data_IF_925245697007
#
_entry.id   IF_925245697007
#
_cell.length_a   1.000
_cell.length_b   1.000
_cell.length_c   1.000
_cell.angle_alpha   90.00
_cell.angle_beta   90.00
_cell.angle_gamma   90.00
#
_symmetry.space_group_name_H-M   'P 1'
#
loop_
_entity.id
_entity.type
_entity.pdbx_description
1 polymer ?
#
# COMPACT_ATOMS: atom_id res chain seq x y z
N UNK A 1 6.03 32.00 -4.66
CA UNK A 1 5.01 30.97 -4.59
C UNK A 1 3.93 31.35 -4.96
N UNK A 2 3.34 29.74 -5.10
CA UNK A 2 1.62 29.84 -5.93
C UNK A 2 0.68 29.78 -5.15
N UNK A 3 -0.26 30.43 -5.08
CA UNK A 3 -1.82 30.15 -4.31
C UNK A 3 -2.96 29.06 -4.92
N UNK A 4 -2.61 28.29 -4.32
CA UNK A 4 -3.43 27.15 -4.69
C UNK A 4 -4.71 26.62 -4.00
N UNK A 5 -5.86 25.92 -5.03
CA UNK A 5 -7.15 25.37 -4.45
C UNK A 5 -6.86 23.90 -4.63
N UNK A 6 -7.45 22.99 -3.95
CA UNK A 6 -7.63 22.14 -3.66
C UNK A 6 -9.23 21.49 -4.14
N UNK A 7 -9.63 20.76 -4.89
CA UNK A 7 -10.59 20.64 -5.71
C UNK A 7 -11.03 19.04 -5.33
N UNK A 8 -11.92 18.65 -5.34
CA UNK A 8 -12.18 17.46 -5.46
C UNK A 8 -12.92 17.09 -6.52
N UNK A 9 -12.73 16.13 -7.90
CA UNK A 9 -13.38 15.71 -9.05
C UNK A 9 -14.38 14.77 -9.06
N UNK A 10 -16.02 15.67 -8.53
CA UNK A 10 -17.38 14.74 -8.44
C UNK A 10 -18.25 15.17 -9.07
N UNK A 11 -17.65 16.31 -10.27
CA UNK A 11 -18.78 16.30 -10.91
C UNK A 11 -18.36 17.33 -12.35
N UNK A 12 -18.44 17.05 -13.47
CA UNK A 12 -18.17 18.46 -14.72
C UNK A 12 -18.76 19.69 -14.15
N UNK A 13 -20.02 20.07 -13.32
CA UNK A 13 -20.24 21.37 -12.96
C UNK A 13 -19.48 21.70 -11.96
N UNK A 14 -19.04 20.76 -10.86
CA UNK A 14 -18.60 21.41 -10.14
C UNK A 14 -17.13 21.93 -10.02
N UNK A 15 -16.40 21.18 -11.16
CA UNK A 15 -15.10 21.22 -11.63
C UNK A 15 -15.02 22.89 -12.28
N UNK A 16 -16.30 23.10 -13.27
CA UNK A 16 -16.46 24.30 -13.94
C UNK A 16 -16.38 25.36 -12.72
N UNK A 17 -17.00 25.68 -11.67
CA UNK A 17 -17.76 26.70 -11.20
C UNK A 17 -16.43 26.47 -10.16
N UNK A 18 -15.64 25.55 -9.82
CA UNK A 18 -14.42 25.64 -8.82
C UNK A 18 -12.95 26.70 -9.64
N UNK A 19 -13.31 26.41 -11.05
CA UNK A 19 -12.01 27.13 -12.67
C UNK A 19 -12.39 28.30 -12.09
N UNK A 20 -14.12 28.80 -12.45
CA UNK A 20 -14.77 30.28 -12.60
C UNK A 20 -14.57 30.91 -10.98
N UNK A 21 -14.80 29.98 -10.07
CA UNK A 21 -14.44 31.09 -9.29
C UNK A 21 -12.84 31.49 -8.40
N UNK A 22 -12.35 30.54 -8.57
CA UNK A 22 -10.59 30.78 -8.37
C UNK A 22 -10.17 31.28 -8.88
N UNK A 23 -10.49 30.91 -10.46
CA UNK A 23 -9.81 31.46 -11.56
C UNK A 23 -8.37 31.19 -11.82
N UNK A 24 -7.57 30.13 -11.62
CA UNK A 24 -6.43 29.38 -11.95
C UNK A 24 -5.59 29.90 -13.04
N UNK A 25 -4.53 30.08 -13.11
CA UNK A 25 -3.79 30.41 -14.13
C UNK A 25 -3.25 29.02 -14.94
N UNK A 26 -2.96 27.74 -14.41
CA UNK A 26 -3.09 26.13 -14.89
C UNK A 26 -3.77 25.00 -13.71
N UNK A 27 -4.17 24.08 -14.36
CA UNK A 27 -5.02 23.18 -13.58
C UNK A 27 -4.10 22.31 -13.49
N UNK A 28 -3.73 21.80 -12.44
CA UNK A 28 -3.29 20.20 -12.20
C UNK A 28 -3.97 19.24 -11.92
N UNK A 29 -4.09 18.27 -12.67
CA UNK A 29 -4.75 16.90 -12.20
C UNK A 29 -4.14 15.91 -12.01
N UNK A 30 -3.70 15.70 -11.32
CA UNK A 30 -3.02 13.92 -10.50
C UNK A 30 -3.86 13.09 -10.27
N UNK A 31 -3.95 11.60 -10.78
CA UNK A 31 -4.56 10.44 -10.88
C UNK A 31 -6.30 11.22 -10.85
N UNK A 32 -6.24 11.47 -12.27
CA UNK A 32 -7.71 11.58 -13.04
C UNK A 32 -8.50 10.29 -12.90
N UNK A 33 -10.08 10.32 -12.58
CA UNK A 33 -10.87 9.22 -12.88
C UNK A 33 -11.30 9.76 -14.17
N UNK A 34 -11.45 11.19 -14.33
CA UNK A 34 -12.37 11.85 -15.14
C UNK A 34 -12.20 12.33 -15.89
N UNK A 35 -12.38 12.49 -17.43
CA UNK A 35 -11.57 13.68 -18.08
C UNK A 35 -11.93 14.86 -17.66
N UNK A 36 -11.10 15.54 -17.90
CA UNK A 36 -11.42 17.52 -17.72
C UNK A 36 -12.39 17.85 -18.56
N UNK A 37 -13.47 18.31 -18.33
CA UNK A 37 -14.65 19.04 -19.54
C UNK A 37 -13.73 19.61 -20.05
N UNK A 38 -14.25 20.22 -21.58
CA UNK A 38 -13.80 20.96 -22.60
C UNK A 38 -14.08 22.16 -22.36
N UNK A 39 -14.80 22.62 -21.88
CA UNK A 39 -15.21 23.82 -21.34
C UNK A 39 -14.43 24.64 -20.55
N UNK A 40 -13.21 24.04 -19.83
CA UNK A 40 -11.84 24.13 -18.69
C UNK A 40 -10.82 24.07 -19.87
N UNK A 41 -10.27 23.00 -19.90
CA UNK A 41 -9.34 22.33 -20.83
C UNK A 41 -8.93 23.15 -22.46
N UNK A 42 -9.71 23.87 -22.91
CA UNK A 42 -9.44 24.93 -24.02
C UNK A 42 -10.00 26.02 -23.84
N UNK A 43 -10.05 26.55 -22.26
CA UNK A 43 -9.30 28.17 -22.34
C UNK A 43 -8.32 28.19 -20.83
N UNK A 44 -8.45 26.71 -20.56
CA UNK A 44 -7.17 27.19 -19.21
C UNK A 44 -5.98 25.93 -19.69
N UNK A 45 -4.37 26.35 -19.50
CA UNK A 45 -4.13 25.11 -19.42
C UNK A 45 -3.97 23.81 -18.48
N UNK A 46 -4.13 22.62 -18.70
CA UNK A 46 -4.26 22.03 -17.92
C UNK A 46 -3.33 20.52 -18.13
N UNK A 47 -3.16 20.16 -17.12
CA UNK A 47 -1.76 19.16 -16.89
C UNK A 47 -2.16 17.78 -16.34
N UNK A 48 -2.04 17.20 -16.92
CA UNK A 48 -2.83 15.70 -16.41
C UNK A 48 -1.09 14.98 -15.97
N UNK A 49 -1.49 14.39 -14.84
CA UNK A 49 0.01 13.66 -14.54
C UNK A 49 -0.32 12.46 -14.41
N UNK A 50 0.31 11.59 -15.97
CA UNK A 50 -0.34 10.11 -15.81
C UNK A 50 0.77 9.81 -15.61
N UNK A 51 0.51 7.93 -14.73
CA UNK A 51 1.64 7.36 -14.13
C UNK A 51 2.05 6.19 -15.08
N UNK A 52 2.58 6.57 -16.37
CA UNK A 52 2.99 5.98 -17.47
C UNK A 52 4.00 6.63 -18.11
N UNK A 53 5.03 5.79 -18.44
CA UNK A 53 6.29 6.29 -19.53
C UNK A 53 5.38 7.15 -20.88
N UNK A 54 6.31 7.60 -21.41
CA UNK A 54 5.93 8.42 -22.48
C UNK A 54 5.11 7.77 -23.74
N UNK A 55 4.32 8.16 -24.08
CA UNK A 55 3.18 7.47 -24.54
C UNK A 55 2.71 6.24 -24.32
N UNK A 56 2.54 6.15 -23.26
CA UNK A 56 1.49 5.55 -22.19
C UNK A 56 0.47 5.85 -22.13
N UNK A 57 -0.87 4.99 -22.79
CA UNK A 57 -2.53 5.75 -22.48
C UNK A 57 -3.47 4.80 -21.99
N UNK A 58 -4.43 5.09 -21.08
CA UNK A 58 -5.24 4.68 -20.56
C UNK A 58 -5.17 3.97 -18.90
N UNK A 59 -6.12 3.74 -18.47
CA UNK A 59 -6.47 4.18 -16.88
C UNK A 59 -5.74 2.87 -15.90
N UNK A 60 -4.84 1.58 -16.57
CA UNK A 60 -4.66 0.78 -15.56
C UNK A 60 -3.02 0.61 -16.13
N UNK A 61 -2.43 1.57 -16.09
CA UNK A 61 -1.16 1.65 -16.63
C UNK A 61 0.18 1.00 -15.85
N UNK A 62 -0.14 1.23 -14.40
CA UNK A 62 0.78 0.67 -13.32
C UNK A 62 0.54 -0.91 -13.48
N UNK A 63 -0.75 -1.27 -13.55
CA UNK A 63 -1.44 -2.78 -13.34
C UNK A 63 -0.91 -3.72 -14.28
N UNK A 64 -0.37 -2.77 -15.76
CA UNK A 64 0.31 -3.60 -16.76
C UNK A 64 1.25 -3.93 -16.83
N UNK A 65 2.38 -2.65 -16.55
CA UNK A 65 3.96 -2.31 -16.00
C UNK A 65 3.98 -3.54 -15.09
N UNK A 66 3.58 -3.88 -14.37
CA UNK A 66 4.07 -4.68 -13.11
C UNK A 66 3.74 -6.30 -13.54
N UNK A 67 2.21 -6.35 -14.47
CA UNK A 67 2.21 -7.41 -15.12
C UNK A 67 2.77 -8.20 -16.08
N UNK A 68 3.67 -6.93 -16.90
CA UNK A 68 4.47 -7.30 -18.12
C UNK A 68 5.81 -7.21 -17.62
N UNK A 69 5.99 -6.90 -16.11
CA UNK A 69 7.68 -7.27 -15.69
C UNK A 69 8.30 -5.80 -16.24
N UNK A 70 8.13 -4.97 -16.53
CA UNK A 70 8.91 -3.74 -17.43
C UNK A 70 10.02 -3.27 -15.88
N UNK A 71 10.93 -3.03 -16.87
CA UNK A 71 12.31 -3.04 -15.58
C UNK A 71 12.08 -1.79 -15.21
N UNK A 72 11.86 -1.05 -15.74
CA UNK A 72 11.53 0.82 -15.56
C UNK A 72 10.42 1.24 -15.93
N UNK A 73 9.76 1.84 -14.78
CA UNK A 73 8.15 2.61 -15.89
C UNK A 73 8.44 4.14 -15.52
N UNK A 74 7.44 5.25 -15.36
CA UNK A 74 7.68 6.11 -15.41
C UNK A 74 6.10 7.51 -15.07
N UNK A 75 6.42 8.52 -14.95
CA UNK A 75 5.38 9.30 -14.90
C UNK A 75 5.64 10.77 -16.03
N UNK A 76 4.54 10.84 -16.85
CA UNK A 76 4.28 11.95 -17.58
C UNK A 76 3.47 13.17 -17.61
N UNK A 77 3.92 13.98 -17.21
CA UNK A 77 2.86 15.21 -17.51
C UNK A 77 2.31 15.87 -18.81
N UNK A 78 1.36 15.45 -19.01
CA UNK A 78 0.62 16.38 -20.14
C UNK A 78 -0.19 17.46 -20.37
N UNK A 79 -0.10 18.16 -21.48
CA UNK A 79 -1.50 18.90 -21.78
C UNK A 79 -2.42 18.07 -22.22
N UNK A 80 -3.76 18.61 -21.46
CA UNK A 80 -5.09 18.10 -21.76
C UNK A 80 -5.54 18.70 -22.80
N UNK A 81 -5.94 17.34 -23.96
CA UNK A 81 -6.63 17.96 -24.86
C UNK A 81 -8.13 16.63 -25.22
N UNK A 82 -8.69 16.87 -26.24
CA UNK A 82 -9.98 16.03 -26.79
C UNK A 82 -9.69 14.59 -26.30
N UNK A 83 -8.41 14.22 -26.80
CA UNK A 83 -7.83 12.56 -26.53
C UNK A 83 -7.21 12.30 -25.05
N UNK A 84 -7.58 11.29 -24.21
CA UNK A 84 -7.46 11.27 -23.44
C UNK A 84 -5.35 10.41 -23.32
N UNK A 85 -4.65 11.20 -22.69
CA UNK A 85 -3.65 10.79 -22.15
C UNK A 85 -2.64 10.62 -23.61
N UNK A 86 -2.78 11.31 -24.69
CA UNK A 86 -2.38 11.76 -25.74
C UNK A 86 -1.98 12.76 -26.39
N UNK A 87 -2.31 14.12 -25.49
CA UNK A 87 -1.44 15.52 -25.61
C UNK A 87 -0.02 15.53 -25.47
N UNK A 88 0.23 17.14 -25.89
CA UNK A 88 1.89 17.41 -25.64
C UNK A 88 2.27 16.73 -24.42
N UNK A 89 3.72 16.74 -24.29
CA UNK A 89 4.09 16.50 -23.11
C UNK A 89 4.69 17.22 -22.24
N UNK A 90 5.06 17.97 -21.15
CA UNK A 90 5.48 18.98 -20.62
C UNK A 90 6.82 18.92 -19.79
N UNK A 91 6.60 17.38 -19.49
CA UNK A 91 7.63 16.65 -18.46
C UNK A 91 7.63 15.04 -18.68
N UNK A 92 8.98 14.39 -17.99
CA UNK A 92 8.51 13.11 -17.43
C UNK A 92 9.83 12.87 -16.58
N UNK A 93 9.90 11.71 -16.02
CA UNK A 93 10.68 11.12 -15.36
C UNK A 93 10.30 9.31 -14.99
N UNK A 94 11.17 8.87 -15.34
CA UNK A 94 11.34 7.39 -15.31
C UNK A 94 12.08 7.04 -13.72
N UNK A 95 11.29 5.94 -13.74
CA UNK A 95 12.31 4.76 -12.06
C UNK A 95 12.69 3.67 -12.47
N UNK A 96 13.42 2.51 -12.40
CA UNK A 96 13.08 1.69 -11.87
C UNK A 96 12.36 0.98 -10.92
N UNK A 97 11.38 0.31 -11.93
CA UNK A 97 10.13 -0.84 -11.39
C UNK A 97 10.48 -1.62 -10.45
N UNK A 98 10.60 -1.51 -8.87
CA UNK A 98 10.71 -2.31 -8.27
C UNK A 98 9.43 -3.78 -8.07
N UNK A 99 9.70 -5.01 -7.45
CA UNK A 99 8.91 -6.47 -7.33
C UNK A 99 8.29 -6.03 -6.44
N UNK A 100 6.97 -5.24 -5.93
CA UNK A 100 6.51 -5.09 -4.85
C UNK A 100 4.70 -4.76 -5.08
N UNK A 101 4.16 -4.58 -4.12
CA UNK A 101 2.51 -4.25 -4.16
C UNK A 101 2.40 -2.86 -5.01
N UNK A 102 1.67 -2.39 -6.09
CA UNK A 102 1.23 -1.29 -6.71
C UNK A 102 1.01 -0.35 -6.09
N UNK A 103 0.38 -0.28 -5.08
CA UNK A 103 0.52 0.47 -3.92
C UNK A 103 1.66 1.11 -3.20
N UNK A 104 2.55 0.66 -3.10
CA UNK A 104 3.87 0.71 -2.56
C UNK A 104 4.48 1.55 -3.70
N UNK A 105 4.65 1.08 -4.93
CA UNK A 105 5.01 2.13 -5.85
C UNK A 105 4.63 3.38 -6.98
N UNK A 106 3.32 3.58 -6.30
CA UNK A 106 2.60 4.79 -6.23
C UNK A 106 2.95 5.62 -5.42
N UNK A 107 2.99 5.06 -3.80
CA UNK A 107 3.53 6.11 -2.78
C UNK A 107 5.33 6.42 -2.95
N UNK A 108 6.40 5.46 -3.76
CA UNK A 108 7.09 5.59 -3.46
C UNK A 108 8.26 5.87 -4.35
N UNK A 109 7.84 5.63 -5.67
CA UNK A 109 8.19 5.90 -6.98
C UNK A 109 7.54 6.95 -7.86
N UNK A 110 6.34 6.55 -7.81
CA UNK A 110 5.40 7.74 -9.11
C UNK A 110 5.07 8.77 -8.22
N UNK A 111 4.74 9.44 -6.48
CA UNK A 111 4.67 10.42 -6.35
C UNK A 111 5.94 11.26 -5.90
N UNK A 112 7.12 10.58 -5.78
CA UNK A 112 7.84 11.41 -5.58
C UNK A 112 8.67 11.94 -7.58
N UNK A 113 8.36 10.70 -8.35
CA UNK A 113 8.72 11.49 -9.72
C UNK A 113 7.43 12.61 -10.28
N UNK A 114 6.53 12.13 -9.65
CA UNK A 114 5.31 12.94 -9.91
C UNK A 114 5.37 14.52 -10.10
N UNK A 115 5.84 14.57 -8.36
CA UNK A 115 6.07 15.79 -7.73
C UNK A 115 7.30 16.59 -8.94
N UNK A 116 8.26 16.13 -8.74
CA UNK A 116 9.63 16.92 -9.78
C UNK A 116 8.94 17.16 -11.39
N UNK A 117 8.49 16.03 -11.97
CA UNK A 117 8.00 16.42 -13.21
C UNK A 117 6.88 17.97 -13.71
N UNK A 118 6.19 17.56 -12.16
CA UNK A 118 5.09 18.62 -12.18
C UNK A 118 5.97 20.25 -11.76
N UNK A 119 6.56 19.95 -11.15
CA UNK A 119 7.44 21.41 -10.79
C UNK A 119 8.15 21.92 -11.80
N UNK A 120 9.28 20.90 -12.63
CA UNK A 120 9.64 20.94 -14.05
C UNK A 120 8.28 21.98 -15.45
N UNK A 121 7.54 20.90 -15.75
CA UNK A 121 6.73 21.09 -16.15
C UNK A 121 5.78 22.73 -15.58
N UNK A 122 5.55 23.35 -14.78
CA UNK A 122 5.03 24.54 -14.14
C UNK A 122 6.21 25.72 -14.41
N UNK A 123 7.46 24.87 -14.56
CA UNK A 123 8.97 26.18 -14.43
C UNK A 123 9.04 26.48 -16.20
N UNK A 124 8.53 25.15 -16.88
CA UNK A 124 8.78 25.23 -18.41
C UNK A 124 7.64 26.21 -18.78
N UNK A 125 6.36 26.36 -18.41
CA UNK A 125 5.26 27.22 -18.64
C UNK A 125 5.86 28.52 -18.05
N UNK A 126 6.29 28.86 -17.06
CA UNK A 126 6.47 29.88 -16.73
C UNK A 126 7.65 30.58 -17.27
N UNK A 127 8.77 29.83 -17.93
CA UNK A 127 9.72 30.14 -19.26
C UNK A 127 8.95 30.68 -20.49
N UNK A 128 7.59 30.52 -20.28
CA UNK A 128 6.80 30.59 -21.86
C UNK A 128 7.50 29.24 -22.98
N UNK A 129 7.66 28.42 -22.51
CA UNK A 129 8.03 27.22 -23.46
C UNK A 129 6.69 26.41 -23.54
N UNK A 130 6.75 25.45 -24.82
CA UNK A 130 5.91 24.77 -24.88
C UNK A 130 5.88 23.39 -25.05
N UNK A 131 4.66 22.44 -24.84
CA UNK A 131 5.03 21.32 -24.64
C UNK A 131 5.53 20.29 -25.69
N UNK A 132 5.95 19.21 -26.17
CA UNK A 132 6.25 18.82 -26.97
C UNK A 132 5.19 17.66 -27.36
N UNK A 133 4.89 18.11 -28.75
CA UNK A 133 4.14 16.97 -29.21
C UNK A 133 4.15 15.12 -29.52
N UNK A 134 3.65 14.61 -28.91
CA UNK A 134 3.70 13.12 -28.70
C UNK A 134 4.73 12.37 -29.41
N UNK A 135 4.32 13.03 -30.91
CA UNK A 135 4.53 12.42 -32.56
C UNK A 135 6.19 12.75 -32.38
N UNK A 136 6.58 14.24 -31.56
CA UNK A 136 8.08 14.47 -31.72
C UNK A 136 9.03 13.86 -30.52
N UNK A 137 8.52 13.34 -29.97
CA UNK A 137 9.13 12.67 -28.61
C UNK A 137 10.17 11.64 -28.67
N UNK A 138 11.32 11.79 -29.13
CA UNK A 138 12.22 10.56 -29.35
C UNK A 138 12.32 9.45 -27.94
N UNK A 139 11.98 8.34 -28.41
CA UNK A 139 12.21 7.24 -27.43
C UNK A 139 10.94 6.64 -26.72
N UNK A 140 9.79 7.47 -27.35
CA UNK A 140 7.92 7.24 -27.06
C UNK A 140 8.09 5.31 -27.12
N UNK A 141 8.05 4.75 -25.91
CA UNK A 141 7.85 3.22 -25.98
C UNK A 141 6.54 2.86 -25.19
N UNK A 142 5.98 3.81 -25.12
CA UNK A 142 4.61 3.66 -24.09
C UNK A 142 3.54 3.62 -25.44
N UNK A 143 2.30 2.19 -24.94
CA UNK A 143 1.03 2.18 -26.06
C UNK A 143 -0.04 2.33 -25.22
N UNK A 144 -1.12 2.50 -26.18
CA UNK A 144 -2.23 2.42 -25.68
C UNK A 144 -3.22 1.05 -25.31
N UNK A 145 -3.31 0.78 -23.43
CA UNK A 145 -3.50 -0.41 -23.21
C UNK A 145 -5.06 -0.25 -22.40
N UNK A 146 -5.99 -0.99 -22.83
CA UNK A 146 -7.37 -1.04 -22.40
C UNK A 146 -7.13 -1.23 -20.94
N UNK A 147 -8.38 -0.82 -20.04
CA UNK A 147 -8.80 -0.93 -18.70
C UNK A 147 -8.77 -2.89 -17.93
N UNK A 148 -7.39 -2.56 -17.49
CA UNK A 148 -7.17 -4.28 -16.90
C UNK A 148 -8.51 -4.91 -15.93
N UNK A 149 -9.21 -6.02 -16.92
CA UNK A 149 -10.21 -5.94 -16.28
C UNK A 149 -10.06 -7.42 -15.12
N UNK A 150 -10.87 -8.49 -13.82
CA UNK A 150 -10.60 -9.25 -13.55
C UNK A 150 -10.34 -10.48 -14.58
N UNK A 151 -10.79 -10.86 -15.80
CA UNK A 151 -10.01 -11.34 -16.72
C UNK A 151 -8.89 -11.40 -17.21
N UNK A 152 -8.15 -10.45 -17.27
CA UNK A 152 -7.09 -10.10 -17.43
C UNK A 152 -6.14 -10.25 -16.05
N UNK A 153 -6.56 -10.53 -14.78
CA UNK A 153 -5.74 -10.95 -13.62
C UNK A 153 -5.90 -12.26 -13.48
N UNK A 154 -7.18 -12.69 -13.56
CA UNK A 154 -7.62 -14.25 -12.94
C UNK A 154 -6.15 -14.97 -13.53
N UNK A 155 -6.47 -15.55 -11.99
CA UNK A 155 -5.44 -16.80 -11.04
C UNK A 155 -6.06 -18.04 -11.65
N UNK A 156 -5.12 -18.80 -12.66
CA UNK A 156 -5.42 -19.99 -12.71
C UNK A 156 -4.76 -21.38 -11.92
N UNK A 157 -5.30 -21.69 -10.70
CA UNK A 157 -4.06 -22.35 -9.86
C UNK A 157 -3.98 -23.49 -10.34
N UNK A 158 -3.96 -24.24 -11.75
CA UNK A 158 -3.58 -25.41 -11.73
C UNK A 158 -2.61 -25.63 -13.01
N UNK A 159 -2.12 -23.64 -13.75
CA UNK A 159 -1.39 -23.33 -14.92
C UNK A 159 0.29 -22.64 -14.35
N UNK A 160 -0.62 -21.58 -13.30
CA UNK A 160 0.58 -19.66 -12.57
C UNK A 160 0.79 -20.72 -11.81
N UNK A 161 2.32 -20.61 -12.20
CA UNK A 161 3.55 -20.55 -11.12
C UNK A 161 3.44 -19.39 -10.11
N UNK A 162 4.22 -19.65 -8.52
CA UNK A 162 4.21 -19.10 -7.06
C UNK A 162 4.45 -17.30 -7.90
N UNK A 163 5.62 -17.42 -8.84
CA UNK A 163 5.99 -16.16 -9.00
C UNK A 163 4.72 -15.13 -10.13
N UNK A 164 4.22 -16.57 -11.37
CA UNK A 164 2.58 -15.61 -11.84
C UNK A 164 1.42 -15.38 -10.99
N UNK A 165 1.32 -15.93 -9.78
CA UNK A 165 0.45 -15.74 -9.34
C UNK A 165 0.69 -13.98 -8.29
N UNK A 166 1.88 -14.09 -7.53
CA UNK A 166 2.16 -12.99 -6.83
C UNK A 166 1.96 -11.75 -7.53
N UNK A 167 2.71 -11.94 -9.07
CA UNK A 167 2.95 -11.00 -10.23
C UNK A 167 1.14 -10.25 -10.18
N UNK A 168 0.22 -11.32 -10.46
CA UNK A 168 -1.37 -10.63 -10.97
C UNK A 168 -1.57 -10.29 -9.01
N UNK A 169 -1.52 -10.39 -8.35
CA UNK A 169 -1.76 -9.73 -7.16
C UNK A 169 -1.12 -8.93 -6.55
N UNK A 170 0.22 -8.69 -7.00
CA UNK A 170 0.72 -7.31 -6.76
C UNK A 170 0.55 -6.53 -7.50
N UNK A 171 0.56 -6.55 -9.21
CA UNK A 171 -0.83 -5.80 -9.96
C UNK A 171 -2.05 -5.25 -9.66
N UNK A 172 -2.66 -5.92 -8.41
CA UNK A 172 -4.00 -5.84 -7.85
C UNK A 172 -4.50 -4.93 -6.89
N UNK A 173 -2.99 -5.19 -5.89
CA UNK A 173 -3.20 -4.92 -5.04
C UNK A 173 -2.99 -2.89 -4.62
N UNK A 174 -3.71 -2.27 -3.84
CA UNK A 174 -4.71 -2.55 -2.65
C UNK A 174 -6.01 -2.57 -2.99
N UNK A 175 -6.02 -2.44 -4.72
CA UNK A 175 -7.28 -2.16 -5.62
C UNK A 175 -6.93 -2.71 -6.82
N UNK A 176 -7.89 -2.84 -7.63
CA UNK A 176 -9.14 -3.74 -6.83
C UNK A 176 -8.99 -4.80 -5.87
N UNK A 177 -7.96 -5.95 -5.99
CA UNK A 177 -7.30 -6.88 -5.78
C UNK A 177 -7.83 -8.14 -6.73
N UNK A 178 -7.13 -9.32 -6.40
CA UNK A 178 -7.79 -10.38 -7.42
C UNK A 178 -8.85 -11.52 -7.16
N UNK A 179 -10.05 -11.48 -7.87
CA UNK A 179 -11.46 -12.44 -8.06
C UNK A 179 -10.87 -13.27 -8.18
N UNK A 180 -11.51 -14.49 -7.53
CA UNK A 180 -11.32 -15.61 -6.65
C UNK A 180 -12.40 -16.25 -5.39
N UNK A 181 -11.78 -17.28 -5.36
CA UNK A 181 -12.86 -18.49 -4.27
C UNK A 181 -11.93 -19.27 -3.38
N UNK A 182 -12.18 -18.66 -2.29
CA UNK A 182 -12.11 -19.53 -0.97
C UNK A 182 -13.27 -19.93 -0.42
N UNK A 183 -12.61 -21.42 0.24
CA UNK A 183 -13.69 -22.15 0.63
C UNK A 183 -15.01 -21.93 0.06
N UNK A 184 -15.45 -22.47 -1.02
CA UNK A 184 -16.38 -21.99 -2.02
C UNK A 184 -16.97 -20.83 -1.98
N UNK A 185 -16.34 -19.76 -1.61
CA UNK A 185 -17.43 -18.06 -1.11
C UNK A 185 -16.45 -17.28 -2.18
N UNK A 186 -17.25 -16.68 -3.40
CA UNK A 186 -16.70 -15.46 -3.71
C UNK A 186 -15.77 -14.28 -2.97
N UNK A 187 -14.47 -14.30 -2.92
CA UNK A 187 -13.76 -13.25 -2.42
C UNK A 187 -12.82 -12.32 -3.44
N UNK A 188 -12.29 -11.35 -3.25
CA UNK A 188 -10.75 -11.17 -3.74
C UNK A 188 -9.37 -10.88 -3.11
N UNK A 189 -8.54 -11.22 -3.40
CA UNK A 189 -7.07 -11.46 -2.98
C UNK A 189 -6.66 -10.27 -2.81
N UNK A 190 -5.63 -10.15 -1.96
CA UNK A 190 -4.72 -9.36 -1.39
C UNK A 190 -3.39 -9.91 -0.59
N UNK A 191 -2.57 -8.79 -0.39
CA UNK A 191 -1.24 -8.74 0.34
C UNK A 191 -0.71 -10.78 0.65
N UNK A 192 -0.02 -10.92 -0.49
CA UNK A 192 0.13 -11.80 -0.70
C UNK A 192 2.17 -11.87 -0.85
N UNK A 193 2.58 -12.96 -0.15
CA UNK A 193 4.12 -13.29 -0.06
C UNK A 193 4.55 -14.87 -0.55
N UNK A 194 5.64 -14.89 -0.74
CA UNK A 194 6.19 -16.15 -1.08
C UNK A 194 6.34 -16.85 -0.24
N UNK A 195 6.16 -18.24 -0.37
CA UNK A 195 6.14 -19.35 0.94
C UNK A 195 7.49 -20.26 0.19
N UNK A 196 8.91 -19.61 0.33
CA UNK A 196 10.42 -19.96 0.04
C UNK A 196 10.56 -21.37 0.61
N UNK A 197 10.04 -21.94 1.63
CA UNK A 197 10.35 -23.38 2.17
C UNK A 197 9.74 -24.14 1.57
N UNK A 198 10.23 -25.35 1.05
CA UNK A 198 9.56 -26.62 0.43
C UNK A 198 8.61 -26.60 0.83
N UNK A 199 7.30 -26.90 0.14
CA UNK A 199 6.24 -27.72 0.91
C UNK A 199 5.86 -28.98 -0.03
N UNK A 200 6.09 -29.37 1.20
CA UNK A 200 6.16 -31.14 0.73
C UNK A 200 4.14 -31.89 0.92
N UNK A 201 3.75 -31.88 -0.05
CA UNK A 201 2.48 -31.93 -0.67
C UNK A 201 1.73 -32.40 -1.57
N UNK A 202 0.86 -33.25 -1.27
CA UNK A 202 0.25 -34.20 -2.93
C UNK A 202 -0.89 -33.46 -2.99
N UNK A 203 -1.43 -32.07 -2.25
CA UNK A 203 -2.58 -31.58 -2.66
C UNK A 203 -2.71 -30.79 -4.32
N UNK A 204 -3.87 -30.48 -4.65
CA UNK A 204 -3.78 -30.11 -5.84
C UNK A 204 -3.64 -28.84 -5.89
N UNK A 205 -2.89 -28.29 -6.57
CA UNK A 205 -3.28 -26.25 -7.07
C UNK A 205 -3.98 -25.95 -6.79
N UNK A 206 -3.95 -24.80 -6.11
CA UNK A 206 -5.09 -24.14 -5.32
C UNK A 206 -6.00 -24.61 -4.11
N UNK A 207 -4.99 -25.33 -3.54
CA UNK A 207 -5.79 -26.01 -2.13
C UNK A 207 -5.05 -24.75 -1.12
N UNK A 208 -5.89 -24.63 -0.05
CA UNK A 208 -5.16 -24.28 1.14
C UNK A 208 -4.68 -25.10 1.64
N UNK A 209 -3.82 -24.75 2.29
CA UNK A 209 -3.12 -25.74 3.07
C UNK A 209 -3.08 -25.68 4.43
N UNK A 210 -3.17 -24.63 5.17
CA UNK A 210 -2.45 -24.31 6.26
C UNK A 210 -3.17 -22.66 6.75
N UNK A 211 -3.10 -21.82 7.86
CA UNK A 211 -2.76 -21.20 8.14
C UNK A 211 -1.87 -20.56 9.08
N UNK A 212 -1.56 -19.60 9.39
CA UNK A 212 -0.43 -19.11 10.16
C UNK A 212 -0.80 -17.30 10.56
N UNK A 213 -1.48 -16.99 11.84
CA UNK A 213 -1.65 -15.68 12.12
C UNK A 213 -3.09 -15.39 11.40
N UNK A 214 -2.78 -14.19 10.34
CA UNK A 214 -3.73 -13.64 9.58
C UNK A 214 -3.69 -14.22 8.43
N UNK A 215 -2.76 -14.84 7.94
CA UNK A 215 -2.96 -15.71 6.89
C UNK A 215 -3.15 -17.12 6.16
N UNK A 216 -3.36 -17.16 4.96
CA UNK A 216 -3.60 -18.33 4.34
C UNK A 216 -2.65 -18.82 3.48
N UNK A 217 -2.38 -19.88 3.86
CA UNK A 217 -1.05 -21.09 2.76
C UNK A 217 -2.02 -21.39 1.62
N UNK A 218 -1.75 -21.11 0.68
CA UNK A 218 -2.62 -21.92 -0.42
C UNK A 218 -1.38 -22.35 -1.84
N UNK A 219 -1.50 -23.29 -2.41
CA UNK A 219 -0.84 -24.06 -2.88
C UNK A 219 -0.82 -23.74 -4.68
N UNK A 220 0.35 -23.42 -5.36
CA UNK A 220 0.38 -23.18 -6.56
C UNK A 220 1.26 -24.22 -7.10
N UNK A 221 1.66 -24.47 -8.49
CA UNK A 221 2.05 -25.09 -9.09
C UNK A 221 3.38 -25.86 -9.00
N UNK A 222 4.12 -24.83 -8.30
CA UNK A 222 5.50 -24.93 -8.04
C UNK A 222 6.07 -24.58 -6.52
N UNK A 223 4.81 -24.02 -5.56
CA UNK A 223 5.29 -23.78 -4.58
C UNK A 223 4.26 -23.84 -3.89
N UNK A 224 4.07 -22.51 -2.95
CA UNK A 224 2.85 -21.83 -2.35
C UNK A 224 2.78 -20.69 -2.18
N UNK A 225 1.53 -19.63 -1.78
CA UNK A 225 1.77 -18.45 -1.76
C UNK A 225 0.88 -18.26 -0.48
N UNK A 226 1.27 -17.25 0.57
CA UNK A 226 0.96 -16.92 2.19
C UNK A 226 -0.48 -15.73 1.15
N UNK A 227 -1.63 -15.82 1.58
CA UNK A 227 -2.63 -14.60 1.73
C UNK A 227 -2.56 -14.28 2.85
N UNK A 228 -2.34 -12.65 3.20
CA UNK A 228 -2.77 -12.60 4.09
C UNK A 228 -3.91 -11.78 4.26
N UNK A 229 -4.79 -10.91 3.59
CA UNK A 229 -6.27 -10.35 3.50
C UNK A 229 -6.74 -10.64 2.63
N UNK A 230 -7.89 -10.52 2.36
CA UNK A 230 -9.42 -11.06 1.53
C UNK A 230 -10.23 -10.03 1.97
N UNK A 231 -11.33 -9.92 0.49
CA UNK A 231 -12.86 -9.49 0.44
C UNK A 231 -13.86 -10.21 0.03
N UNK A 232 -14.35 -10.27 1.18
CA UNK A 232 -15.66 -11.48 0.52
C UNK A 232 -16.24 -10.46 -0.33
N UNK A 233 -17.36 -11.12 -1.04
CA UNK A 233 -18.61 -10.20 -1.70
C UNK A 233 -19.37 -9.50 -0.77
N UNK A 234 -19.50 -8.47 -0.74
CA UNK A 234 -20.54 -7.42 -0.10
C UNK A 234 -19.79 -7.22 1.11
N UNK A 235 -18.43 -7.10 1.42
CA UNK A 235 -18.16 -7.22 2.82
C UNK A 235 -16.49 -6.25 2.38
N UNK A 236 -16.17 -6.12 3.75
CA UNK A 236 -14.66 -4.96 4.01
C UNK A 236 -13.96 -5.84 3.72
N UNK A 237 -12.69 -5.31 3.61
CA UNK A 237 -11.50 -6.09 3.65
C UNK A 237 -11.02 -6.62 5.00
N UNK A 238 -10.77 -7.71 4.96
CA UNK A 238 -10.18 -8.33 6.48
C UNK A 238 -9.08 -9.62 6.25
N UNK A 239 -8.36 -9.60 7.09
CA UNK A 239 -7.07 -10.67 7.54
C UNK A 239 -7.74 -11.68 7.52
N UNK A 240 -7.30 -12.54 6.14
CA UNK A 240 -7.65 -13.94 5.75
C UNK A 240 -8.36 -14.89 6.54
N UNK A 241 -7.95 -15.09 7.19
CA UNK A 241 -8.04 -16.38 8.72
C UNK A 241 -9.53 -15.52 9.31
N UNK A 242 -9.53 -14.19 9.76
CA UNK A 242 -10.85 -13.53 10.36
C UNK A 242 -11.71 -13.90 9.38
N UNK A 243 -11.89 -13.21 7.37
CA UNK A 243 -12.47 -13.23 7.13
C UNK A 243 -13.10 -14.54 6.39
N UNK A 244 -12.49 -15.70 6.90
CA UNK A 244 -12.80 -16.87 6.85
C UNK A 244 -12.87 -17.64 8.30
N UNK A 245 -13.08 -17.36 9.27
CA UNK A 245 -12.63 -17.78 10.57
C UNK A 245 -13.21 -19.23 10.76
N UNK A 246 -14.27 -19.98 10.73
CA UNK A 246 -15.06 -20.96 11.22
C UNK A 246 -13.93 -22.18 9.90
N UNK A 247 -13.82 -21.75 8.71
CA UNK A 247 -13.14 -22.59 7.61
C UNK A 247 -11.46 -22.36 8.00
N UNK A 248 -11.47 -21.73 8.44
CA UNK A 248 -9.90 -21.47 8.70
C UNK A 248 -9.31 -22.04 10.47
N UNK A 249 -10.44 -21.96 11.15
CA UNK A 249 -9.87 -23.20 12.06
C UNK A 249 -9.71 -24.15 12.14
N UNK A 250 -10.53 -24.92 10.95
CA UNK A 250 -10.06 -26.53 11.12
C UNK A 250 -8.87 -26.74 9.92
N UNK A 251 -7.98 -25.76 9.57
CA UNK A 251 -6.99 -26.08 8.81
C UNK A 251 -5.51 -25.93 9.95
N UNK A 252 -4.56 -26.78 9.45
CA UNK A 252 -3.23 -26.85 10.55
C UNK A 252 -2.95 -25.43 10.49
N UNK A 253 -2.46 -25.22 11.88
CA UNK A 253 -1.83 -23.92 11.91
C UNK A 253 0.35 -24.12 11.94
N UNK A 254 0.24 -23.32 10.85
CA UNK A 254 2.15 -23.34 11.15
C UNK A 254 2.56 -22.54 11.70
N UNK A 255 3.57 -22.56 13.13
CA UNK A 255 3.98 -21.99 14.02
C UNK A 255 4.33 -20.37 13.18
N UNK A 256 4.84 -19.41 14.03
CA UNK A 256 5.03 -18.61 13.75
C UNK A 256 6.77 -18.95 14.10
N UNK A 257 7.60 -18.42 12.74
CA UNK A 257 9.03 -18.25 13.04
C UNK A 257 9.39 -17.32 14.06
N UNK A 258 10.41 -17.74 15.26
CA UNK A 258 10.96 -17.03 16.16
C UNK A 258 11.33 -16.07 15.71
N UNK A 259 11.25 -15.30 16.97
CA UNK A 259 11.30 -13.50 16.65
C UNK A 259 12.07 -12.92 15.30
N UNK A 260 13.50 -14.36 15.30
CA UNK A 260 14.57 -13.59 13.94
C UNK A 260 14.39 -13.79 13.07
N UNK A 261 14.29 -12.96 12.13
CA UNK A 261 14.42 -12.93 10.60
C UNK A 261 14.39 -14.05 10.12
N UNK A 262 13.65 -14.62 9.36
CA UNK A 262 13.46 -16.13 8.76
C UNK A 262 14.58 -15.90 7.66
N UNK A 263 15.36 -17.13 7.69
CA UNK A 263 16.68 -17.38 6.57
C UNK A 263 15.80 -17.38 5.01
N UNK A 264 14.40 -17.81 5.02
CA UNK A 264 14.11 -17.09 3.55
C UNK A 264 12.73 -16.54 3.51
N UNK A 265 11.94 -16.37 2.71
CA UNK A 265 11.30 -15.81 2.04
C UNK A 265 10.04 -16.57 3.15
N UNK A 266 9.13 -16.04 3.95
CA UNK A 266 7.64 -16.88 4.36
C UNK A 266 6.91 -15.65 5.20
N UNK A 267 5.71 -15.48 5.28
CA UNK A 267 4.60 -14.99 6.23
C UNK A 267 5.58 -14.63 7.71
N UNK A 268 5.85 -13.86 7.60
CA UNK A 268 6.55 -13.05 8.86
C UNK A 268 6.65 -11.32 9.18
N UNK A 269 5.70 -10.90 9.87
CA UNK A 269 5.11 -9.41 9.80
C UNK A 269 6.23 -8.69 11.28
N UNK A 270 6.33 -9.68 11.73
CA UNK A 270 7.40 -8.78 12.82
C UNK A 270 8.81 -10.11 13.05
N UNK A 271 9.83 -8.89 12.65
CA UNK A 271 11.21 -10.30 12.41
C UNK A 271 12.72 -9.31 13.25
N UNK A 272 13.15 -9.89 13.87
CA UNK A 272 14.28 -9.14 14.46
C UNK A 272 15.29 -9.44 13.93
N UNK A 273 16.63 -8.83 14.23
CA UNK A 273 17.72 -8.91 13.09
C UNK A 273 18.85 -8.31 14.40
N UNK A 274 20.28 -8.42 14.62
CA UNK A 274 21.03 -8.03 15.22
C UNK A 274 22.70 -7.74 14.48
N UNK A 275 22.92 -6.18 14.61
CA UNK A 275 24.32 -5.99 13.89
C UNK A 275 25.23 -5.45 14.87
N UNK A 276 25.69 -6.51 15.73
CA UNK A 276 27.20 -5.98 16.62
C UNK A 276 26.03 -5.04 17.63
N UNK A 277 25.90 -4.56 18.07
CA UNK A 277 25.64 -3.18 19.28
C UNK A 277 23.89 -3.16 19.68
N UNK A 278 23.72 -2.93 17.76
CA UNK A 278 22.09 -2.46 17.20
C UNK A 278 21.20 -3.65 17.39
N UNK A 279 19.76 -3.87 17.98
CA UNK A 279 19.25 -4.92 17.56
C UNK A 279 18.20 -3.79 17.03
N UNK A 280 17.69 -4.66 15.29
CA UNK A 280 16.39 -4.16 14.87
C UNK A 280 15.35 -5.00 15.05
N UNK A 281 14.17 -4.21 15.43
CA UNK A 281 13.17 -4.75 15.78
C UNK A 281 12.11 -4.18 14.15
N UNK A 282 12.06 -5.38 13.21
CA UNK A 282 10.88 -4.52 12.12
C UNK A 282 9.82 -5.20 12.42
N UNK A 283 9.12 -4.33 11.98
CA UNK A 283 7.57 -4.88 11.92
C UNK A 283 6.66 -4.01 10.27
N UNK A 284 5.49 -4.93 9.96
CA UNK A 284 5.19 -4.29 9.03
C UNK A 284 3.60 -4.98 8.64
N UNK A 285 2.88 -4.32 9.33
CA UNK A 285 1.71 -4.79 8.83
C UNK A 285 0.71 -3.91 7.41
N UNK A 286 -0.23 -4.48 7.04
CA UNK A 286 -0.68 -4.49 5.98
C UNK A 286 -1.53 -2.96 6.25
N UNK A 287 -1.10 -2.02 5.31
CA UNK A 287 -1.52 -1.11 5.60
C UNK A 287 -1.45 -0.14 6.56
N UNK A 288 -0.56 -0.31 7.44
CA UNK A 288 -0.12 0.14 8.71
C UNK A 288 -1.12 -0.18 9.89
N UNK A 289 -2.15 -0.91 9.79
CA UNK A 289 -2.97 -0.88 10.54
C UNK A 289 -2.43 -1.81 11.46
N UNK A 290 -2.56 -1.87 13.23
CA UNK A 290 -2.51 -2.61 14.02
C UNK A 290 -3.62 -2.94 15.09
N UNK A 291 -3.84 -4.13 14.45
CA UNK A 291 -5.31 -4.76 15.89
C UNK A 291 -4.97 -5.15 17.29
N UNK A 292 -5.90 -5.36 17.65
CA UNK A 292 -5.44 -5.85 19.32
C UNK A 292 -4.29 -6.66 19.56
N UNK A 293 -4.38 -7.74 18.60
CA UNK A 293 -3.35 -9.67 18.65
C UNK A 293 -2.08 -8.70 17.59
N UNK A 294 -2.26 -8.16 16.92
CA UNK A 294 -0.72 -7.18 16.39
C UNK A 294 -0.36 -6.17 17.69
N UNK A 295 -0.65 -5.57 18.05
CA UNK A 295 -0.19 -4.65 18.80
C UNK A 295 0.42 -5.72 20.46
N UNK A 296 -0.07 -6.52 20.63
CA UNK A 296 -0.02 -7.68 21.62
C UNK A 296 1.36 -8.50 21.34
N UNK A 297 1.11 -8.83 19.99
CA UNK A 297 2.82 -9.60 19.82
C UNK A 297 3.85 -8.86 19.18
N UNK A 298 3.44 -7.60 18.93
CA UNK A 298 4.85 -6.66 18.56
C UNK A 298 5.33 -6.15 20.61
N UNK A 299 4.07 -5.83 21.09
CA UNK A 299 4.63 -5.92 22.46
C UNK A 299 5.52 -7.15 22.78
N UNK A 300 5.06 -7.95 22.78
CA UNK A 300 5.56 -9.74 23.42
C UNK A 300 7.44 -9.85 22.33
N UNK A 301 7.31 -9.13 21.19
CA UNK A 301 8.69 -9.04 20.30
C UNK A 301 9.54 -7.87 21.01
N UNK A 302 9.09 -7.01 21.60
CA UNK A 302 9.42 -5.97 22.36
C UNK A 302 10.56 -6.40 23.39
N UNK A 303 9.64 -7.03 24.51
CA UNK A 303 10.02 -7.32 25.40
C UNK A 303 11.13 -8.66 25.80
N UNK A 304 10.99 -9.04 24.61
CA UNK A 304 11.75 -10.37 24.07
C UNK A 304 13.19 -9.69 23.84
N UNK A 305 13.19 -8.58 22.89
CA UNK A 305 14.22 -7.45 21.79
C UNK A 305 15.08 -7.41 23.23
N UNK A 306 14.94 -6.56 24.77
CA UNK A 306 14.90 -6.07 25.32
C UNK A 306 15.66 -7.02 26.36
N UNK A 307 15.30 -8.28 25.84
CA UNK A 307 16.34 -9.06 26.87
C UNK A 307 18.11 -9.25 26.08
N UNK A 308 18.15 -9.11 24.85
CA UNK A 308 19.17 -9.03 23.91
C UNK A 308 20.36 -8.14 24.45
N UNK A 309 21.65 -8.77 23.87
CA UNK A 309 22.78 -8.28 24.10
C UNK A 309 23.04 -6.94 23.55
N UNK A 310 22.29 -6.21 23.13
CA UNK A 310 22.40 -5.23 22.34
C UNK A 310 22.41 -3.63 23.22
N UNK A 311 22.66 -2.93 22.79
CA UNK A 311 22.66 -1.12 23.15
C UNK A 311 21.95 -0.25 22.73
N UNK A 312 21.33 -0.56 20.95
CA UNK A 312 20.47 0.25 20.56
C UNK A 312 19.18 -0.65 19.96
N UNK A 313 17.96 -0.11 20.10
CA UNK A 313 17.07 -1.43 19.84
C UNK A 313 16.15 -0.26 18.76
N UNK A 314 16.24 -0.47 17.54
CA UNK A 314 15.68 0.01 16.60
C UNK A 314 14.67 -0.43 16.41
N UNK A 315 13.40 0.30 16.11
CA UNK A 315 11.89 -0.06 16.08
C UNK A 315 11.83 0.40 13.97
N UNK A 316 11.66 -0.62 13.31
CA UNK A 316 11.42 -0.50 12.23
C UNK A 316 10.15 -0.67 11.47
N UNK A 317 9.64 0.51 11.18
CA UNK A 317 7.86 -0.05 10.23
C UNK A 317 8.31 -0.68 9.15
N UNK A 318 7.29 -1.03 8.14
CA UNK A 318 7.33 -1.32 6.21
C UNK A 318 7.78 0.30 6.38
N UNK A 319 7.95 -0.15 4.36
CA UNK A 319 8.57 0.71 3.46
C UNK A 319 7.16 1.83 3.30
N UNK A 320 6.10 1.35 3.37
CA UNK A 320 4.83 2.33 3.16
C UNK A 320 4.35 3.33 3.83
N UNK A 321 4.51 2.34 5.41
CA UNK A 321 3.53 2.77 6.67
C UNK A 321 4.81 2.34 7.49
N UNK A 322 4.87 3.34 8.99
CA UNK A 322 5.48 3.10 10.20
C UNK A 322 4.21 2.41 10.88
N UNK A 323 2.95 3.14 11.32
CA UNK A 323 1.92 2.54 11.33
C UNK A 323 0.81 3.55 11.95
N UNK A 324 -0.12 3.41 11.40
CA UNK A 324 -1.46 4.21 11.10
C UNK A 324 -2.56 4.08 12.55
N UNK A 325 -2.27 3.14 13.47
CA UNK A 325 -2.58 3.24 14.58
C UNK A 325 -3.90 2.07 14.69
N UNK A 326 -4.45 1.83 15.06
CA UNK A 326 -5.79 0.48 15.78
C UNK A 326 -6.40 -0.08 14.22
N UNK A 327 -7.21 -0.86 14.10
CA UNK A 327 -6.80 -1.89 12.45
C UNK A 327 -8.67 -1.34 12.92
N UNK A 328 -9.16 -0.68 11.81
CA UNK A 328 -10.55 -0.01 11.73
C UNK A 328 -11.82 -0.88 11.17
N UNK A 329 -11.02 -1.96 10.51
CA UNK A 329 -11.73 -2.62 9.56
C UNK A 329 -12.49 -4.18 10.55
N UNK A 330 -11.43 -4.58 11.50
CA UNK A 330 -11.14 -5.58 12.45
C UNK A 330 -11.90 -5.16 13.19
N UNK A 331 -11.84 -3.95 14.15
CA UNK A 331 -13.24 -3.40 15.08
C UNK A 331 -14.62 -3.20 14.12
N UNK A 332 -14.84 -2.94 13.58
CA UNK A 332 -15.90 -3.01 12.01
C UNK A 332 -16.30 -4.52 12.49
N UNK A 333 -15.45 -5.05 11.67
CA UNK A 333 -15.83 -7.06 11.68
C UNK A 333 -16.26 -7.28 13.22
N UNK A 334 -15.68 -7.01 14.25
CA UNK A 334 -16.54 -7.24 15.52
C UNK A 334 -18.22 -7.67 15.64
N UNK A 335 -18.89 -6.18 14.79
CA UNK A 335 -20.46 -5.98 14.74
C UNK A 335 -21.21 -7.01 14.03
N UNK A 336 -20.38 -7.20 12.80
CA UNK A 336 -20.49 -8.29 12.43
C UNK A 336 -21.08 -9.37 12.55
N UNK A 337 -20.83 -10.24 14.02
CA UNK A 337 -21.36 -11.67 14.36
C UNK A 337 -21.69 -11.03 15.90
N UNK A 338 -21.81 -12.02 16.55
CA UNK A 338 -21.89 -11.92 18.09
C UNK A 338 -20.95 -11.14 19.08
N UNK A 339 -20.15 -10.25 18.50
CA UNK A 339 -18.98 -9.46 18.96
C UNK A 339 -19.56 -7.86 19.14
N UNK A 340 -18.35 -7.47 19.91
CA UNK A 340 -19.10 -5.51 20.12
C UNK A 340 -17.99 -4.60 19.28
N UNK A 341 -17.88 -3.77 18.53
CA UNK A 341 -16.81 -3.44 17.65
C UNK A 341 -16.26 -2.24 18.93
N UNK A 342 -16.99 -1.69 19.98
CA UNK A 342 -16.80 -0.99 21.07
C UNK A 342 -15.84 -1.36 21.82
N UNK A 343 -16.31 -3.21 22.22
CA UNK A 343 -15.38 -3.72 22.93
C UNK A 343 -13.83 -3.94 22.30
N UNK A 344 -14.35 -4.19 21.23
CA UNK A 344 -12.66 -4.58 20.28
C UNK A 344 -12.11 -3.34 20.17
N UNK A 345 -12.60 -2.14 19.92
CA UNK A 345 -12.19 -0.70 20.01
C UNK A 345 -11.25 -0.59 21.49
N UNK A 346 -12.00 -0.88 22.39
CA UNK A 346 -11.77 -0.60 23.46
C UNK A 346 -10.42 -1.50 23.94
N UNK A 347 -10.40 -2.66 23.44
CA UNK A 347 -9.36 -3.47 23.48
C UNK A 347 -8.23 -3.22 22.87
N UNK A 348 -8.13 -2.77 21.32
CA UNK A 348 -7.02 -2.23 20.68
C UNK A 348 -6.53 -0.98 21.08
N UNK A 349 -7.17 -0.05 21.72
CA UNK A 349 -7.02 1.18 22.42
C UNK A 349 -5.30 0.83 23.16
N UNK A 350 -6.13 0.10 24.03
CA UNK A 350 -5.31 -0.57 25.26
C UNK A 350 -4.14 -1.60 25.12
N UNK A 351 -4.38 -2.09 24.22
CA UNK A 351 -3.27 -2.89 23.58
C UNK A 351 -2.20 -1.84 22.92
N UNK A 352 -2.79 -0.72 22.35
CA UNK A 352 -1.72 -0.03 21.78
C UNK A 352 -0.75 1.17 22.68
N UNK A 353 -1.85 1.24 23.72
CA UNK A 353 -1.39 1.86 25.12
C UNK A 353 -0.01 1.17 25.32
N UNK A 354 -0.28 -0.54 26.11
CA UNK A 354 0.41 -1.28 26.65
C UNK A 354 1.79 -1.30 25.50
N UNK A 355 1.50 -1.71 24.76
CA UNK A 355 2.85 -1.74 23.20
C UNK A 355 3.23 -0.24 23.66
N UNK A 356 2.91 1.09 23.61
CA UNK A 356 3.34 2.16 23.96
C UNK A 356 4.31 2.59 25.26
N UNK A 357 4.05 1.87 25.75
CA UNK A 357 3.98 2.12 27.21
C UNK A 357 5.79 0.89 27.55
N UNK A 358 5.29 0.11 26.66
CA UNK A 358 6.42 -1.53 27.01
C UNK A 358 7.90 -0.85 26.00
N UNK A 359 7.31 0.31 25.24
CA UNK A 359 8.65 1.11 24.49
C UNK A 359 9.46 2.05 25.66
N UNK A 360 8.34 3.15 26.40
CA UNK A 360 8.84 3.73 27.36
C UNK A 360 10.03 3.21 28.17
N UNK A 361 9.43 1.94 28.85
CA UNK A 361 10.16 1.24 29.88
C UNK A 361 11.14 0.29 29.46
N UNK A 362 11.97 0.83 28.69
CA UNK A 362 13.48 -0.01 27.85
C UNK A 362 14.53 0.95 28.26
N UNK A 363 14.91 0.84 29.72
CA UNK A 363 15.89 1.87 30.14
C UNK A 363 17.55 1.08 29.99
N UNK A 364 17.21 0.25 29.92
CA UNK A 364 18.37 -0.57 29.13
C UNK A 364 19.62 -0.35 27.89
N UNK A 365 18.44 0.01 27.12
CA UNK A 365 18.63 0.29 25.32
C UNK A 365 18.38 1.59 25.16
N UNK A 366 18.95 2.71 24.34
CA UNK A 366 18.52 3.23 23.22
C UNK A 366 17.09 3.03 22.64
N UNK A 367 16.51 3.38 22.63
CA UNK A 367 15.21 2.93 21.89
C UNK A 367 15.13 4.04 20.01
N UNK A 368 15.02 3.50 19.13
CA UNK A 368 15.03 4.72 17.89
C UNK A 368 14.18 4.07 17.33
N UNK A 369 12.89 4.72 16.78
CA UNK A 369 11.83 4.94 16.00
C UNK A 369 12.50 5.27 14.44
N UNK A 370 12.37 4.66 13.75
CA UNK A 370 12.90 4.53 12.17
C UNK A 370 11.83 4.67 11.29
N UNK A 371 11.14 5.75 10.99
CA UNK A 371 10.06 6.02 9.95
C UNK A 371 10.59 6.30 8.95
N UNK A 372 10.97 4.61 7.96
CA UNK A 372 10.65 4.63 6.18
C UNK A 372 9.58 5.30 5.80
N UNK A 373 8.10 5.17 6.28
CA UNK A 373 6.65 5.17 6.30
C UNK A 373 6.07 5.75 6.94
N UNK A 374 4.85 6.58 6.06
CA UNK A 374 3.84 7.17 6.88
C UNK A 374 3.45 6.67 8.25
N UNK A 375 2.95 7.72 9.65
CA UNK A 375 2.26 7.63 10.96
C UNK A 375 1.22 8.44 10.62
N UNK A 376 0.11 7.72 11.10
CA UNK A 376 -0.90 7.95 11.78
C UNK A 376 -1.47 8.05 13.29
N UNK A 377 -2.70 8.55 13.63
CA UNK A 377 -3.02 8.41 14.50
C UNK A 377 -1.92 8.04 16.25
N UNK A 378 -2.29 6.69 16.51
CA UNK A 378 -1.82 6.18 17.69
C UNK A 378 0.10 5.74 16.83
N UNK A 379 0.04 5.61 15.80
CA UNK A 379 1.24 5.58 15.46
C UNK A 379 2.26 6.43 15.16
N UNK A 380 1.32 7.42 15.29
CA UNK A 380 2.43 9.17 15.97
C UNK A 380 3.07 8.86 16.83
N UNK A 381 2.03 8.53 17.78
CA UNK A 381 2.05 8.31 19.60
C UNK A 381 3.14 7.00 19.99
N UNK A 382 3.00 5.61 19.24
CA UNK A 382 4.02 5.18 19.08
C UNK A 382 5.67 5.07 19.05
N UNK A 383 5.66 6.45 17.69
CA UNK A 383 7.01 6.59 17.41
C UNK A 383 7.61 8.07 18.22
N UNK A 384 6.74 8.55 18.57
CA UNK A 384 7.34 9.67 19.73
C UNK A 384 7.36 9.16 20.92
N UNK A 385 7.38 7.68 21.43
CA UNK A 385 7.40 7.26 22.80
C UNK A 385 8.99 6.73 22.94
N UNK A 386 9.47 6.02 21.47
CA UNK A 386 10.67 5.87 21.65
C UNK A 386 12.03 7.14 21.87
N UNK A 387 13.50 7.05 22.34
CA UNK A 387 14.31 8.21 22.79
C UNK A 387 14.33 8.96 22.06
N UNK A 388 14.50 8.55 20.54
CA UNK A 388 14.77 9.11 19.54
C UNK A 388 13.92 9.03 18.22
N UNK A 389 13.10 9.74 17.27
CA UNK A 389 13.00 9.59 16.23
C UNK A 389 13.70 9.80 15.08
N UNK A 390 13.77 9.01 14.22
CA UNK A 390 14.12 9.31 13.03
C UNK A 390 13.08 9.26 11.62
N UNK A 391 12.98 10.25 11.13
CA UNK A 391 12.03 10.39 10.05
C UNK A 391 12.57 10.86 8.51
N UNK A 392 12.55 9.68 7.54
CA UNK A 392 12.83 9.72 6.11
C UNK A 392 11.80 11.03 5.62
N UNK A 393 12.80 12.19 4.60
CA UNK A 393 12.54 13.17 3.90
C UNK A 393 10.92 12.61 3.52
N UNK A 394 9.77 13.24 3.85
CA UNK A 394 8.73 13.35 2.65
C UNK A 394 7.74 12.27 3.42
N UNK A 395 7.84 11.75 4.41
CA UNK A 395 6.86 11.35 5.35
C UNK A 395 6.15 12.26 6.07
N UNK A 396 5.08 11.46 6.29
CA UNK A 396 3.88 12.44 6.59
C UNK A 396 3.48 11.85 8.30
N UNK A 397 3.58 12.99 8.87
CA UNK A 397 3.07 12.44 10.49
C UNK A 397 1.95 13.15 10.88
N UNK A 398 1.00 12.18 10.91
CA UNK A 398 -0.50 12.83 10.91
C UNK A 398 -1.14 12.52 12.73
N UNK A 399 -1.13 12.77 13.23
CA UNK A 399 -1.68 12.52 14.57
C UNK A 399 -2.82 12.61 15.50
N UNK A 400 -3.87 12.86 13.83
CA UNK A 400 -5.25 13.69 14.21
C UNK A 400 -6.03 12.08 13.95
N UNK A 401 -7.06 12.19 15.21
CA UNK A 401 -8.26 10.94 14.88
C UNK A 401 -9.29 11.90 15.12
N UNK A 402 -9.65 13.17 15.15
CA UNK A 402 -10.92 13.72 15.71
C UNK A 402 -11.44 13.50 14.34
N UNK A 403 -12.75 13.24 14.75
CA UNK A 403 -14.34 13.35 13.25
C UNK A 403 -13.83 11.49 13.00
N UNK A 404 -13.44 11.28 13.36
CA UNK A 404 -13.71 9.61 12.96
C UNK A 404 -14.60 8.61 14.13
N UNK A 405 -15.44 9.32 14.52
CA UNK A 405 -15.92 8.65 15.60
C UNK A 405 -15.82 8.16 16.90
N UNK A 406 -17.05 7.91 17.94
CA UNK A 406 -16.56 7.59 19.20
C UNK A 406 -16.04 6.06 19.28
N UNK A 407 -15.24 5.62 18.17
CA UNK A 407 -14.82 4.32 18.37
C UNK A 407 -13.44 4.23 18.05
N UNK A 408 -12.93 5.23 17.47
CA UNK A 408 -11.20 5.24 17.10
C UNK A 408 -10.97 6.50 17.95
N UNK A 409 -11.09 7.06 18.86
CA UNK A 409 -10.50 7.74 19.51
C UNK A 409 -9.86 7.66 21.17
N UNK A 410 -8.93 8.10 21.23
CA UNK A 410 -8.16 7.70 22.87
C UNK A 410 -7.85 9.19 23.31
#
# INVERSE_FOLDING_TARGET
>A
GHSVSVELDIADAVTEEAVALFKPDVLVAPYLRRAIPEAVWSRLPCLVVHPGIVGDRGPSALDWAITLQEPTWGVTVLQAEGQMDAGPVWATQEFPLRVCAKASVYRNEVTPAASVAVLQALQAMAQGQTPTPLVQWAGARGQLRPLMRQDDRRIDWAVDTTAAVLRKLRAADSFPGVADTLFGAPCHLFDACEEGASVDTNAPPGTVLARRETALLRRTVDGAVWIGHVKRAGSIKLPATLAFEAESAALPELPLPDWWRAPHTTWQDIAYEEDGAVGTLHFAFYNGAMSTRQCQRLQAALAWAKQRPTRVLVLAGGPDFWSNGIHLNVIEAASLGDGSAADESWDNINAMNDLTLELIHTPAQLTVAALGGNAGAGGCFLALAADQVWVRSGVMLNPHYKNMGNLYGS
#
